data_IF_066458706195
#
_entry.id   IF_066458706195
#
_cell.length_a   1.000
_cell.length_b   1.000
_cell.length_c   1.000
_cell.angle_alpha   90.00
_cell.angle_beta   90.00
_cell.angle_gamma   90.00
#
_symmetry.space_group_name_H-M   'P 1'
#
loop_
_entity.id
_entity.type
_entity.pdbx_description
1 polymer ?
#
# COMPACT_ATOMS: atom_id res chain seq x y z
N UNK A 1 -5.48 -30.71 7.76
CA UNK A 1 -7.00 -30.85 9.02
C UNK A 1 -7.34 -31.39 9.28
N UNK A 2 -7.65 -31.07 10.41
CA UNK A 2 -8.77 -32.07 11.42
C UNK A 2 -10.42 -31.64 11.12
N UNK A 3 -10.97 -32.71 11.25
CA UNK A 3 -12.59 -32.27 10.44
C UNK A 3 -13.15 -31.42 11.71
N UNK A 4 -12.43 -31.43 13.10
CA UNK A 4 -13.24 -30.18 13.65
C UNK A 4 -12.57 -28.69 13.10
N UNK A 5 -11.67 -28.75 12.33
CA UNK A 5 -11.46 -27.55 11.98
C UNK A 5 -11.81 -26.96 10.69
N UNK A 6 -12.41 -27.90 9.57
CA UNK A 6 -13.09 -27.84 8.46
C UNK A 6 -14.65 -27.17 8.82
N UNK A 7 -15.34 -27.49 10.07
CA UNK A 7 -16.47 -27.46 10.88
C UNK A 7 -16.50 -25.70 11.43
N UNK A 8 -15.12 -25.29 12.09
CA UNK A 8 -15.32 -23.98 12.56
C UNK A 8 -15.03 -22.85 11.61
N UNK A 9 -14.43 -23.26 10.51
CA UNK A 9 -13.83 -22.59 9.22
C UNK A 9 -15.11 -22.33 8.55
N UNK A 10 -16.02 -23.36 8.53
CA UNK A 10 -17.54 -22.90 7.63
C UNK A 10 -18.49 -22.37 8.39
N UNK A 11 -18.91 -22.39 9.83
CA UNK A 11 -19.42 -21.85 10.70
C UNK A 11 -19.18 -20.20 10.54
N UNK A 12 -17.41 -19.74 10.66
CA UNK A 12 -17.23 -18.65 10.70
C UNK A 12 -17.30 -18.14 8.69
N UNK A 13 -17.38 -18.86 8.56
CA UNK A 13 -17.57 -18.42 6.91
C UNK A 13 -19.33 -17.82 6.95
N UNK A 14 -20.06 -18.71 7.36
CA UNK A 14 -21.34 -18.83 7.24
C UNK A 14 -21.99 -17.74 7.98
N UNK A 15 -21.20 -17.57 9.26
CA UNK A 15 -21.77 -16.08 10.21
C UNK A 15 -21.24 -14.73 9.82
N UNK A 16 -20.79 -14.60 9.03
CA UNK A 16 -19.92 -13.48 7.81
C UNK A 16 -21.61 -13.02 7.44
N UNK A 17 -22.46 -13.93 6.76
CA UNK A 17 -23.51 -13.67 6.34
C UNK A 17 -24.88 -13.35 7.08
N UNK A 18 -24.70 -13.56 8.60
CA UNK A 18 -25.41 -12.79 9.47
C UNK A 18 -24.96 -11.59 9.92
N UNK A 19 -23.88 -11.54 10.06
CA UNK A 19 -23.20 -10.40 10.78
C UNK A 19 -23.17 -9.15 9.45
N UNK A 20 -23.39 -9.67 8.38
CA UNK A 20 -23.09 -8.38 7.28
C UNK A 20 -23.32 -7.37 7.72
N UNK A 21 -24.82 -6.99 8.39
CA UNK A 21 -25.16 -6.04 8.69
C UNK A 21 -24.00 -4.98 9.10
N UNK A 22 -23.90 -5.66 10.74
CA UNK A 22 -22.73 -5.12 11.60
C UNK A 22 -21.13 -4.93 10.76
N UNK A 23 -21.09 -5.58 10.23
CA UNK A 23 -19.32 -5.45 9.06
C UNK A 23 -20.00 -3.95 8.15
N UNK A 24 -21.13 -3.80 7.44
CA UNK A 24 -21.06 -2.56 6.68
C UNK A 24 -20.83 -1.53 8.22
N UNK A 25 -21.70 -1.80 9.06
CA UNK A 25 -22.42 -0.69 10.27
C UNK A 25 -20.45 -0.46 10.35
N UNK A 26 -19.93 -1.42 10.40
CA UNK A 26 -18.39 -1.02 11.23
C UNK A 26 -17.49 0.09 10.16
N UNK A 27 -17.42 -0.55 8.97
CA UNK A 27 -17.11 0.27 7.39
C UNK A 27 -17.84 1.46 7.80
N UNK A 28 -18.97 1.67 7.89
CA UNK A 28 -19.57 2.93 7.45
C UNK A 28 -19.47 3.86 9.05
N UNK A 29 -18.86 3.35 10.03
CA UNK A 29 -18.65 4.32 11.45
C UNK A 29 -17.30 4.60 11.49
N UNK A 30 -16.02 3.65 10.75
CA UNK A 30 -14.81 4.09 9.99
C UNK A 30 -14.84 5.22 8.89
N UNK A 31 -15.88 5.27 8.71
CA UNK A 31 -15.89 6.38 7.25
C UNK A 31 -16.27 7.63 7.72
N UNK A 32 -16.88 7.19 9.20
CA UNK A 32 -17.79 9.08 9.30
C UNK A 32 -17.08 9.76 10.10
N UNK A 33 -15.30 8.87 10.56
CA UNK A 33 -14.34 9.78 11.46
C UNK A 33 -13.25 10.00 10.30
N UNK A 34 -12.99 11.03 9.91
CA UNK A 34 -12.17 11.44 8.90
C UNK A 34 -10.94 11.11 9.52
N UNK A 35 -9.87 10.59 8.44
CA UNK A 35 -8.09 10.51 9.09
C UNK A 35 -7.11 10.85 8.09
N UNK A 36 -7.64 12.07 7.34
CA UNK A 36 -7.00 12.64 6.12
C UNK A 36 -5.37 12.60 6.27
N UNK A 37 -4.95 12.55 5.41
CA UNK A 37 -3.42 12.42 5.76
C UNK A 37 -2.33 12.41 3.76
N UNK A 38 -2.05 13.72 4.17
CA UNK A 38 -1.81 14.92 4.88
C UNK A 38 -3.10 15.79 5.43
N UNK A 39 -3.29 16.24 6.21
CA UNK A 39 -2.58 17.07 7.88
C UNK A 39 -1.97 15.40 8.05
N UNK A 40 -2.71 14.60 8.85
CA UNK A 40 -2.65 13.30 9.49
C UNK A 40 -3.41 13.77 11.03
N UNK A 41 -4.26 13.23 11.34
CA UNK A 41 -4.54 12.46 12.48
C UNK A 41 -5.27 11.51 12.81
N UNK A 42 -4.81 10.57 12.86
CA UNK A 42 -5.50 8.87 13.73
C UNK A 42 -6.20 8.30 14.76
N UNK A 43 -5.63 9.74 15.66
CA UNK A 43 -6.36 10.26 16.72
C UNK A 43 -7.75 9.68 16.96
N UNK A 44 -8.65 9.88 16.53
CA UNK A 44 -9.88 9.82 16.70
C UNK A 44 -10.51 8.18 16.44
N UNK A 45 -9.85 8.27 15.40
CA UNK A 45 -10.48 6.52 14.32
C UNK A 45 -9.75 5.17 15.61
N UNK A 46 -8.29 5.60 16.19
CA UNK A 46 -7.48 5.17 16.91
C UNK A 46 -8.55 4.57 18.19
N UNK A 47 -8.78 5.67 18.94
CA UNK A 47 -9.85 5.71 19.82
C UNK A 47 -10.57 4.92 19.93
N UNK A 48 -11.98 5.09 18.97
CA UNK A 48 -13.04 4.59 18.16
C UNK A 48 -12.39 2.88 18.19
N UNK A 49 -11.79 2.52 17.32
CA UNK A 49 -11.01 1.23 17.38
C UNK A 49 -10.78 0.39 18.39
N UNK A 50 -10.10 1.41 19.53
CA UNK A 50 -10.24 0.98 20.91
C UNK A 50 -11.26 0.39 21.39
N UNK A 51 -11.98 1.31 21.79
CA UNK A 51 -13.30 1.29 22.36
C UNK A 51 -14.21 0.52 21.64
N UNK A 52 -13.93 0.00 20.16
CA UNK A 52 -14.91 -1.22 19.85
C UNK A 52 -14.17 -2.65 20.49
N UNK A 53 -13.19 -2.88 20.24
CA UNK A 53 -12.01 -3.67 20.59
C UNK A 53 -12.62 -4.53 22.41
N UNK A 54 -12.62 -3.25 23.16
CA UNK A 54 -12.30 -3.03 24.32
C UNK A 54 -14.09 -4.08 24.77
N UNK A 55 -15.35 -3.42 24.01
CA UNK A 55 -16.38 -3.64 23.78
C UNK A 55 -16.55 -5.33 23.35
N UNK A 56 -15.60 -6.10 22.68
CA UNK A 56 -15.55 -7.80 22.59
C UNK A 56 -14.80 -8.32 23.77
N UNK A 57 -13.93 -7.53 24.95
CA UNK A 57 -13.73 -7.98 25.93
C UNK A 57 -12.30 -8.22 25.68
N UNK A 58 -11.47 -7.23 24.93
CA UNK A 58 -9.77 -7.45 24.24
C UNK A 58 -9.36 -6.18 25.02
N UNK A 59 -7.86 -6.04 25.38
CA UNK A 59 -6.87 -4.95 25.84
C UNK A 59 -6.26 -4.64 25.08
N UNK A 60 -6.95 -3.40 24.37
CA UNK A 60 -5.97 -2.92 22.73
C UNK A 60 -4.58 -1.89 23.41
N UNK A 61 -3.72 -2.07 22.94
CA UNK A 61 -2.30 -0.61 22.85
C UNK A 61 -2.93 0.34 22.24
N UNK A 62 -2.58 1.13 22.76
CA UNK A 62 -2.37 2.45 21.69
C UNK A 62 -0.93 3.58 21.83
N UNK A 63 -0.21 3.16 20.90
CA UNK A 63 0.82 3.70 20.80
C UNK A 63 0.80 5.02 19.51
N UNK A 64 1.50 6.48 20.26
CA UNK A 64 1.99 7.62 19.74
C UNK A 64 2.94 8.02 19.30
N UNK A 65 3.62 6.76 18.24
CA UNK A 65 5.04 7.68 18.47
C UNK A 65 5.16 9.24 17.39
N UNK A 66 4.62 10.07 16.97
CA UNK A 66 4.52 11.13 16.83
C UNK A 66 2.79 11.45 17.26
N UNK A 67 2.80 12.79 17.20
CA UNK A 67 1.93 13.50 17.71
C UNK A 67 0.73 14.00 16.60
N UNK A 68 0.07 12.81 17.00
CA UNK A 68 -1.61 12.96 16.17
C UNK A 68 -1.21 11.24 15.02
N UNK A 69 -0.18 10.97 15.33
CA UNK A 69 -0.05 9.13 14.43
C UNK A 69 0.33 7.88 15.75
N UNK A 70 -0.83 7.83 15.86
CA UNK A 70 -1.34 7.25 16.64
C UNK A 70 -2.06 5.36 16.04
N UNK A 71 -1.48 4.13 16.75
CA UNK A 71 -1.44 2.74 16.12
C UNK A 71 -2.31 2.43 17.11
N UNK A 72 -3.01 1.26 16.61
CA UNK A 72 -3.64 0.78 17.39
C UNK A 72 -2.67 -1.20 17.37
N UNK A 73 -2.82 -1.51 18.95
CA UNK A 73 -2.25 -3.44 18.55
C UNK A 73 -3.31 -3.82 19.92
N UNK A 74 -3.70 -4.81 18.92
CA UNK A 74 -4.69 -6.09 19.93
C UNK A 74 -3.75 -7.42 19.61
N UNK A 75 -3.77 -8.03 20.60
CA UNK A 75 -3.24 -10.06 20.56
C UNK A 75 -4.57 -10.58 21.14
N UNK A 76 -4.63 -11.74 20.74
CA UNK A 76 -5.20 -13.11 20.90
C UNK A 76 -4.21 -14.09 20.91
N UNK A 77 -4.07 -15.08 22.04
CA UNK A 77 -3.30 -16.07 22.05
C UNK A 77 -2.03 -15.97 22.02
N UNK A 78 -1.17 -17.17 22.37
CA UNK A 78 0.19 -16.98 22.10
C UNK A 78 0.87 -18.62 21.52
N UNK A 79 2.22 -18.46 21.19
CA UNK A 79 3.16 -19.13 20.44
C UNK A 79 3.04 -19.15 19.22
N UNK A 80 3.39 -20.21 18.33
CA UNK A 80 2.92 -20.39 16.62
C UNK A 80 1.93 -21.16 16.81
N UNK A 81 1.56 -21.30 15.55
CA UNK A 81 1.92 -19.77 14.02
C UNK A 81 1.46 -18.57 14.59
N UNK A 82 2.41 -17.89 14.15
CA UNK A 82 1.71 -16.51 14.55
C UNK A 82 1.27 -14.98 13.51
N UNK A 83 -0.13 -15.30 13.17
CA UNK A 83 -0.75 -14.15 12.27
C UNK A 83 -0.80 -13.20 12.85
N UNK A 84 0.10 -11.88 11.69
CA UNK A 84 -0.91 -10.55 11.85
C UNK A 84 -1.67 -9.88 10.37
N UNK A 85 -2.51 -9.39 11.29
CA UNK A 85 -3.37 -8.90 10.67
C UNK A 85 -3.26 -7.30 10.19
N UNK A 86 -2.93 -6.36 9.39
CA UNK A 86 -2.21 -5.23 9.21
C UNK A 86 -3.30 -4.54 8.40
N UNK A 87 -3.38 -2.89 8.53
CA UNK A 87 -4.38 -2.14 7.98
C UNK A 87 -4.51 -0.82 8.53
N UNK A 88 -3.82 0.37 7.47
CA UNK A 88 -3.83 1.35 7.96
C UNK A 88 -5.35 2.17 8.47
N UNK A 89 -5.09 3.42 8.95
CA UNK A 89 -5.91 4.36 9.64
C UNK A 89 -6.51 5.33 8.45
N UNK A 90 -5.40 5.87 8.68
CA UNK A 90 -5.28 7.20 7.40
C UNK A 90 -5.85 6.44 6.01
N UNK A 91 -6.22 8.15 5.17
CA UNK A 91 -6.62 7.98 3.95
C UNK A 91 -6.24 8.89 3.08
N UNK A 92 -6.29 8.90 1.92
CA UNK A 92 -6.02 10.39 1.23
C UNK A 92 -7.02 11.33 1.45
N UNK A 93 -6.96 12.77 1.94
CA UNK A 93 -7.90 13.62 1.48
C UNK A 93 -9.47 14.23 0.48
N UNK A 94 -10.27 13.92 0.83
CA UNK A 94 -11.51 14.94 -0.13
C UNK A 94 -10.89 16.05 -0.58
N UNK A 95 -10.65 16.30 -1.91
CA UNK A 95 -10.18 17.91 -2.22
C UNK A 95 -10.99 18.53 -2.35
N UNK A 96 -11.27 19.98 -1.91
CA UNK A 96 -12.29 20.92 -1.92
C UNK A 96 -12.00 20.77 -3.85
N UNK A 97 -13.50 21.13 -3.97
CA UNK A 97 -14.28 21.21 -5.22
C UNK A 97 -14.31 20.07 -6.27
N UNK A 98 -14.41 18.98 -5.33
CA UNK A 98 -14.63 17.47 -5.86
C UNK A 98 -15.95 17.31 -5.97
N UNK A 99 -16.20 16.90 -7.02
CA UNK A 99 -17.61 16.54 -7.25
C UNK A 99 -18.48 15.65 -6.46
N UNK A 100 -18.80 15.04 -5.51
CA UNK A 100 -19.24 14.06 -4.97
C UNK A 100 -20.87 13.81 -5.31
N UNK A 101 -21.41 12.48 -5.91
CA UNK A 101 -22.73 12.15 -5.48
C UNK A 101 -23.59 11.81 -3.81
N UNK A 102 -22.44 11.95 -3.29
CA UNK A 102 -22.60 11.74 -1.33
C UNK A 102 -21.58 12.27 -1.00
N UNK A 103 -21.60 12.95 0.30
CA UNK A 103 -20.95 13.39 1.37
C UNK A 103 -19.67 12.57 1.61
N UNK A 104 -18.79 12.61 1.35
CA UNK A 104 -17.09 12.21 1.11
C UNK A 104 -17.11 11.40 2.33
N UNK A 105 -17.74 11.64 3.60
CA UNK A 105 -17.54 10.51 4.82
C UNK A 105 -18.48 10.77 5.62
N UNK A 106 -19.78 10.35 4.73
CA UNK A 106 -20.67 10.03 4.98
C UNK A 106 -21.00 8.47 5.61
N UNK A 107 -20.39 7.56 4.97
CA UNK A 107 -20.53 5.88 4.86
C UNK A 107 -21.78 5.56 4.55
N UNK A 108 -22.35 6.45 3.83
CA UNK A 108 -23.95 5.97 3.11
C UNK A 108 -23.75 4.34 2.31
N UNK A 109 -24.52 3.80 2.38
CA UNK A 109 -25.06 2.90 2.08
C UNK A 109 -26.10 2.59 0.96
N UNK A 110 -25.89 2.56 -0.04
CA UNK A 110 -26.80 2.86 -1.37
C UNK A 110 -26.12 2.16 -2.23
N UNK A 111 -27.51 1.13 -3.24
CA UNK A 111 -27.42 1.15 -4.15
C UNK A 111 -26.72 -0.54 -4.27
N UNK A 112 -26.09 -1.29 -3.34
CA UNK A 112 -25.76 -2.50 -3.04
C UNK A 112 -24.11 -1.54 -2.88
N UNK A 113 -23.59 -0.66 -2.67
CA UNK A 113 -22.25 0.25 -1.90
C UNK A 113 -22.29 1.04 -0.83
N UNK A 114 -21.49 0.70 0.30
CA UNK A 114 -21.00 1.70 0.68
C UNK A 114 -19.64 2.77 0.07
N UNK A 115 -20.22 4.23 0.41
CA UNK A 115 -20.02 5.14 -0.05
C UNK A 115 -18.98 5.93 0.66
N UNK A 116 -17.90 6.67 0.33
CA UNK A 116 -16.70 7.68 1.09
C UNK A 116 -15.50 7.37 0.96
N UNK A 117 -14.98 8.15 1.50
CA UNK A 117 -13.65 7.71 1.54
C UNK A 117 -12.83 7.89 1.96
N UNK A 118 -11.80 6.30 1.56
CA UNK A 118 -11.00 5.65 2.34
C UNK A 118 -12.35 4.30 2.46
N UNK A 119 -13.25 4.26 2.22
CA UNK A 119 -14.01 2.74 1.84
C UNK A 119 -13.13 2.02 1.13
N UNK A 120 -12.35 2.60 0.38
CA UNK A 120 -11.53 1.08 -0.28
C UNK A 120 -10.14 1.61 -0.04
N UNK A 121 -9.63 2.24 0.26
CA UNK A 121 -8.16 2.38 0.54
C UNK A 121 -8.33 3.27 2.03
N UNK A 122 -7.57 2.23 3.05
CA UNK A 122 -8.46 0.54 3.06
C UNK A 122 -9.21 0.90 4.24
N UNK A 123 -10.23 1.16 4.51
CA UNK A 123 -10.77 1.28 6.13
C UNK A 123 -11.69 -0.17 5.24
N UNK A 124 -12.75 -0.32 4.00
CA UNK A 124 -13.42 -2.08 3.94
C UNK A 124 -12.55 -2.93 4.18
N UNK A 125 -11.16 -3.28 3.66
CA UNK A 125 -10.06 -4.23 4.36
C UNK A 125 -10.26 -4.29 5.71
N UNK A 126 -9.63 -3.02 6.18
CA UNK A 126 -9.77 -2.72 7.79
C UNK A 126 -10.91 -3.30 9.08
N UNK A 127 -12.03 -3.10 8.52
CA UNK A 127 -13.51 -3.38 8.58
C UNK A 127 -13.21 -4.84 8.69
N UNK A 128 -12.75 -5.71 8.02
CA UNK A 128 -12.88 -6.75 7.48
C UNK A 128 -11.84 -7.74 8.43
N UNK A 129 -10.86 -7.16 8.33
CA UNK A 129 -9.67 -7.95 9.59
C UNK A 129 -10.29 -7.52 11.30
N UNK A 130 -10.62 -6.43 11.35
CA UNK A 130 -11.03 -6.44 12.65
C UNK A 130 -12.59 -7.20 13.17
N UNK A 131 -13.27 -7.23 12.05
CA UNK A 131 -14.34 -7.95 12.48
C UNK A 131 -13.77 -10.02 12.72
N UNK A 132 -13.23 -10.47 11.78
CA UNK A 132 -12.17 -11.17 11.27
C UNK A 132 -11.52 -11.79 12.70
N UNK A 133 -10.85 -10.69 13.44
CA UNK A 133 -10.14 -10.82 14.62
C UNK A 133 -11.27 -10.83 15.88
N UNK A 134 -11.97 -10.35 15.89
CA UNK A 134 -13.04 -10.32 16.92
C UNK A 134 -13.67 -12.13 16.83
N UNK A 135 -14.05 -12.24 15.32
CA UNK A 135 -15.38 -13.43 15.86
C UNK A 135 -14.34 -14.80 15.96
N UNK A 136 -12.90 -14.62 15.18
CA UNK A 136 -11.41 -16.02 15.24
C UNK A 136 -11.37 -15.67 16.79
N UNK A 137 -11.02 -15.13 17.67
CA UNK A 137 -10.29 -15.04 18.46
C UNK A 137 -11.81 -15.89 19.91
N UNK A 138 -12.27 -15.76 19.61
CA UNK A 138 -13.39 -17.28 20.64
C UNK A 138 -13.86 -18.55 20.15
N UNK A 139 -12.73 -19.06 18.98
CA UNK A 139 -13.02 -20.25 18.56
C UNK A 139 -12.04 -21.27 19.27
N UNK A 140 -11.21 -20.90 20.15
CA UNK A 140 -9.91 -21.42 20.78
C UNK A 140 -8.61 -22.30 19.62
N UNK A 141 -8.73 -21.43 18.47
CA UNK A 141 -7.54 -21.46 17.33
C UNK A 141 -6.15 -21.73 18.07
N UNK A 142 -5.33 -22.47 17.73
CA UNK A 142 -4.20 -22.88 18.31
C UNK A 142 -3.53 -21.45 17.86
N UNK A 143 -2.29 -21.27 18.70
CA UNK A 143 -1.13 -19.91 17.89
C UNK A 143 -1.82 -18.76 18.61
N UNK A 144 -1.20 -17.26 17.72
CA UNK A 144 -1.33 -16.43 18.07
C UNK A 144 -1.84 -15.42 16.92
N UNK A 145 -2.86 -13.93 17.09
CA UNK A 145 -3.06 -13.64 16.17
C UNK A 145 -3.07 -12.25 16.82
N UNK A 146 -2.33 -11.16 15.89
CA UNK A 146 -2.11 -9.88 16.41
C UNK A 146 -2.71 -9.33 15.52
N UNK A 147 -3.55 -8.00 15.64
CA UNK A 147 -4.33 -7.27 15.09
C UNK A 147 -3.69 -5.63 15.15
N UNK A 148 -2.58 -4.77 13.80
CA UNK A 148 -2.75 -3.72 13.67
C UNK A 148 -2.56 -2.90 13.07
N UNK A 149 -3.51 -1.87 13.66
CA UNK A 149 -3.95 -0.82 12.96
C UNK A 149 -3.13 0.54 12.96
N UNK A 150 -2.92 0.85 11.84
CA UNK A 150 -1.39 1.70 11.83
C UNK A 150 -1.60 3.09 10.76
N UNK A 151 -0.89 3.94 11.52
CA UNK A 151 -1.20 5.36 10.92
C UNK A 151 -0.22 5.46 10.03
N UNK A 152 -0.35 6.55 9.22
CA UNK A 152 0.94 7.18 8.39
C UNK A 152 1.06 6.30 7.05
N UNK A 153 0.55 5.43 6.72
CA UNK A 153 0.79 4.47 5.49
C UNK A 153 0.62 5.36 4.08
N UNK A 154 -0.20 6.38 4.12
CA UNK A 154 -0.16 6.85 2.77
C UNK A 154 1.06 8.15 2.25
N UNK A 155 1.41 8.16 3.39
CA UNK A 155 3.01 9.54 3.63
C UNK A 155 3.55 8.41 4.03
N UNK A 156 4.29 7.22 4.11
CA UNK A 156 5.47 6.35 3.84
C UNK A 156 5.22 5.41 5.09
N UNK A 157 4.65 5.43 5.88
CA UNK A 157 4.27 4.30 7.20
C UNK A 157 5.53 4.58 8.20
N UNK A 158 6.11 5.37 8.48
CA UNK A 158 7.09 5.22 9.51
C UNK A 158 7.22 6.03 10.75
N UNK A 159 5.67 6.20 10.85
CA UNK A 159 5.11 6.30 11.86
C UNK A 159 4.24 5.07 12.64
N UNK A 160 3.64 4.64 11.60
CA UNK A 160 2.99 3.03 11.49
C UNK A 160 3.88 1.82 11.43
N UNK A 161 3.62 1.28 10.56
CA UNK A 161 4.05 -0.45 10.75
C UNK A 161 5.68 -0.16 10.63
N UNK A 162 6.19 0.71 10.24
CA UNK A 162 8.00 0.73 9.94
C UNK A 162 7.96 0.90 11.91
N UNK A 163 7.80 2.30 12.80
CA UNK A 163 7.69 2.07 14.06
C UNK A 163 7.29 0.91 15.01
N UNK A 164 6.33 0.59 14.97
CA UNK A 164 5.53 -0.94 15.33
C UNK A 164 6.84 -1.76 15.68
N UNK A 165 7.28 -2.04 14.27
CA UNK A 165 8.44 -3.06 13.69
C UNK A 165 9.55 -3.09 14.66
N UNK A 166 9.89 -1.81 14.88
CA UNK A 166 11.04 -1.53 15.38
C UNK A 166 11.17 -1.61 16.76
N UNK A 167 9.82 -1.48 17.49
CA UNK A 167 10.01 -0.43 19.02
C UNK A 167 8.64 -1.69 19.42
N UNK A 168 7.34 -2.49 18.86
CA UNK A 168 6.84 -3.09 19.76
C UNK A 168 7.17 -4.91 19.59
N UNK A 169 7.48 -5.30 20.55
CA UNK A 169 8.12 -6.77 20.67
C UNK A 169 6.55 -7.43 20.20
N UNK A 170 7.43 -8.54 19.29
CA UNK A 170 6.16 -9.40 19.38
C UNK A 170 5.17 -9.10 17.79
N UNK A 171 5.42 -7.95 17.54
CA UNK A 171 4.94 -7.81 15.73
C UNK A 171 5.38 -8.30 14.58
N UNK A 172 6.51 -9.04 14.66
CA UNK A 172 7.12 -9.43 13.74
C UNK A 172 6.04 -10.82 12.96
N UNK A 173 5.81 -11.19 13.93
CA UNK A 173 5.00 -12.42 13.31
C UNK A 173 5.96 -14.22 12.88
N UNK A 174 4.72 -14.46 11.66
CA UNK A 174 5.32 -15.80 11.13
C UNK A 174 5.01 -15.28 9.33
N UNK A 175 3.55 -14.90 9.59
CA UNK A 175 3.41 -14.32 8.41
C UNK A 175 2.14 -12.73 8.40
N UNK A 176 1.98 -11.99 7.52
CA UNK A 176 0.96 -11.46 7.56
C UNK A 176 0.15 -10.86 6.43
N UNK A 177 -1.21 -10.89 6.74
CA UNK A 177 -2.53 -10.86 6.51
C UNK A 177 -2.67 -8.93 5.94
N UNK A 178 -2.32 -8.48 4.97
CA UNK A 178 -2.98 -7.03 4.70
C UNK A 178 -4.44 -6.71 4.35
N UNK A 179 -5.22 -5.93 4.66
CA UNK A 179 -6.99 -5.57 3.99
C UNK A 179 -6.93 -4.79 3.00
N UNK A 180 -5.40 -4.55 2.03
CA UNK A 180 -5.16 -3.39 1.15
C UNK A 180 -6.40 -3.89 0.06
N UNK A 181 -7.04 -3.08 -0.76
CA UNK A 181 -7.78 -3.08 -1.80
C UNK A 181 -6.84 -4.22 -2.95
N UNK A 182 -7.05 -5.28 -3.21
CA UNK A 182 -6.61 -6.20 -4.11
C UNK A 182 -7.58 -6.62 -5.39
N UNK A 183 -9.15 -6.24 -5.14
CA UNK A 183 -9.69 -6.49 -6.31
C UNK A 183 -9.74 -8.45 -6.75
N UNK A 184 -9.92 -9.02 -5.50
CA UNK A 184 -9.94 -10.57 -5.80
C UNK A 184 -9.05 -10.92 -6.03
N UNK A 185 -7.46 -10.31 -6.26
CA UNK A 185 -6.11 -10.76 -6.40
C UNK A 185 -5.50 -11.35 -5.16
N UNK A 186 -4.31 -12.30 -5.17
CA UNK A 186 -3.81 -12.47 -4.26
C UNK A 186 -2.30 -11.35 -4.31
N UNK A 187 -2.58 -10.28 -3.90
CA UNK A 187 -1.48 -9.57 -3.79
C UNK A 187 0.36 -9.92 -3.17
N UNK A 188 0.75 -10.25 -4.07
CA UNK A 188 2.02 -10.83 -3.21
C UNK A 188 3.18 -9.89 -2.78
N UNK A 189 3.19 -8.57 -3.96
CA UNK A 189 4.28 -7.88 -3.48
C UNK A 189 4.45 -6.66 -4.48
N UNK A 190 5.11 -5.67 -4.35
CA UNK A 190 4.98 -4.27 -5.01
C UNK A 190 6.54 -4.20 -5.58
N UNK A 191 6.31 -3.10 -6.34
CA UNK A 191 7.11 -2.33 -6.89
C UNK A 191 8.42 -1.81 -5.92
N UNK A 192 9.08 -1.61 -5.95
CA UNK A 192 9.93 -0.73 -4.78
C UNK A 192 9.77 1.10 -5.78
N UNK A 193 10.22 2.10 -4.87
CA UNK A 193 10.02 3.92 -5.28
C UNK A 193 11.28 4.27 -4.73
N UNK A 194 11.37 5.45 -5.85
CA UNK A 194 12.61 6.34 -4.91
C UNK A 194 11.81 8.03 -5.74
N UNK A 195 11.47 9.09 -5.31
CA UNK A 195 11.30 10.20 -5.26
C UNK A 195 12.26 10.91 -4.83
N UNK A 196 12.60 11.83 -5.88
CA UNK A 196 13.45 12.78 -5.69
C UNK A 196 13.68 14.25 -6.11
N UNK A 197 14.05 14.90 -5.67
CA UNK A 197 14.97 16.02 -6.77
C UNK A 197 15.73 16.86 -7.09
N UNK A 198 15.84 17.40 -8.61
CA UNK A 198 17.13 17.56 -8.86
C UNK A 198 16.87 19.14 -8.94
N UNK A 199 18.04 19.77 -8.92
CA UNK A 199 18.38 21.35 -8.79
C UNK A 199 19.58 21.51 -10.10
N UNK A 200 18.89 22.76 -10.66
CA UNK A 200 20.34 23.06 -11.35
C UNK A 200 20.29 24.46 -11.13
N UNK A 201 21.54 25.16 -10.96
CA UNK A 201 21.90 26.52 -10.48
C UNK A 201 22.62 27.52 -11.71
N UNK A 202 22.32 28.45 -12.23
CA UNK A 202 22.64 29.23 -13.05
C UNK A 202 23.10 30.54 -12.27
N UNK A 203 23.58 31.59 -13.21
CA UNK A 203 24.36 33.33 -13.04
C UNK A 203 22.88 34.04 -13.44
N UNK A 204 21.89 34.43 -12.82
CA UNK A 204 21.48 35.43 -12.97
C UNK A 204 21.97 36.79 -14.09
N UNK A 205 20.76 37.41 -15.18
CA UNK A 205 21.02 38.53 -15.51
C UNK A 205 20.01 39.01 -16.34
N UNK A 206 20.44 40.40 -16.98
CA UNK A 206 18.70 40.58 -17.51
C UNK A 206 18.76 40.09 -18.47
N UNK A 207 17.51 39.71 -18.71
CA UNK A 207 17.45 39.12 -20.00
C UNK A 207 17.39 39.50 -21.51
N UNK A 208 17.74 40.87 -21.50
CA UNK A 208 18.38 41.20 -22.66
C UNK A 208 20.16 41.10 -23.09
N UNK A 209 20.38 40.25 -22.52
CA UNK A 209 22.16 39.65 -22.14
C UNK A 209 22.04 38.26 -22.47
N UNK A 210 20.62 38.18 -22.52
CA UNK A 210 20.95 36.36 -22.73
C UNK A 210 21.61 35.60 -23.89
N UNK A 211 22.65 34.53 -23.20
CA UNK A 211 23.16 34.39 -24.02
C UNK A 211 24.56 34.68 -24.16
N UNK A 212 25.04 36.17 -23.76
CA UNK A 212 26.24 36.99 -23.73
C UNK A 212 26.67 36.69 -22.24
N UNK A 213 25.46 37.30 -21.23
CA UNK A 213 25.59 36.88 -19.32
C UNK A 213 24.71 36.41 -19.05
N UNK A 214 25.13 35.24 -18.00
CA UNK A 214 24.83 34.62 -16.87
C UNK A 214 24.42 33.34 -17.50
N UNK A 215 24.02 32.39 -16.49
CA UNK A 215 23.71 31.29 -17.24
C UNK A 215 22.53 30.67 -16.75
N UNK A 216 21.31 30.39 -17.69
CA UNK A 216 19.79 30.24 -17.39
C UNK A 216 19.73 28.37 -16.71
N UNK A 217 19.61 28.53 -15.57
CA UNK A 217 19.23 26.93 -14.83
C UNK A 217 18.15 26.14 -15.52
N UNK A 218 16.89 26.99 -16.40
CA UNK A 218 16.25 26.55 -16.81
C UNK A 218 16.91 25.83 -18.33
N UNK A 219 17.91 26.14 -18.78
CA UNK A 219 17.91 26.13 -20.21
C UNK A 219 18.90 24.51 -19.84
N UNK A 220 19.58 24.55 -18.42
CA UNK A 220 20.39 23.21 -18.22
C UNK A 220 19.63 22.77 -17.38
N UNK A 221 18.44 22.57 -16.76
CA UNK A 221 17.80 21.61 -16.51
C UNK A 221 16.90 20.90 -17.74
N UNK A 222 16.50 21.52 -18.95
CA UNK A 222 16.42 21.01 -20.29
C UNK A 222 17.31 20.15 -20.93
N UNK A 223 18.28 19.85 -20.53
CA UNK A 223 19.31 19.18 -20.85
C UNK A 223 19.11 18.08 -20.25
N UNK A 224 19.32 18.08 -18.61
CA UNK A 224 18.80 17.21 -18.10
C UNK A 224 17.86 16.14 -17.54
N UNK A 225 16.89 16.45 -18.72
CA UNK A 225 15.14 15.99 -18.14
C UNK A 225 15.13 15.10 -19.43
N UNK A 226 16.26 14.86 -20.75
CA UNK A 226 16.33 13.21 -21.25
C UNK A 226 16.56 12.16 -20.26
N UNK A 227 17.79 12.53 -19.73
CA UNK A 227 18.87 11.53 -19.18
C UNK A 227 18.07 11.15 -17.79
N UNK A 228 17.24 11.86 -17.45
CA UNK A 228 16.21 11.33 -16.19
C UNK A 228 15.16 10.36 -16.59
N UNK A 229 14.64 11.21 -17.70
CA UNK A 229 13.53 9.80 -18.05
C UNK A 229 13.86 8.77 -18.80
N UNK A 230 15.15 8.89 -19.23
CA UNK A 230 15.70 7.40 -20.32
C UNK A 230 16.27 6.44 -19.36
N UNK A 231 16.43 7.22 -17.48
CA UNK A 231 16.39 5.80 -16.60
C UNK A 231 15.19 4.47 -16.86
N UNK A 232 13.88 5.10 -17.51
CA UNK A 232 12.83 4.42 -17.96
C UNK A 232 13.25 3.16 -18.57
N UNK A 233 14.73 2.69 -19.58
CA UNK A 233 15.18 2.07 -20.06
C UNK A 233 15.66 1.43 -19.27
N UNK A 234 16.22 1.30 -18.22
CA UNK A 234 16.32 0.31 -16.97
C UNK A 234 15.85 -0.73 -17.16
N UNK A 235 16.33 -2.34 -17.26
CA UNK A 235 15.53 -3.41 -17.29
C UNK A 235 16.02 -4.35 -16.60
N UNK A 236 15.22 -4.95 -15.70
CA UNK A 236 15.44 -5.56 -14.51
C UNK A 236 16.57 -7.03 -15.00
N UNK A 237 17.43 -7.51 -14.21
CA UNK A 237 17.87 -8.58 -13.84
C UNK A 237 17.13 -9.33 -12.97
N UNK A 238 16.68 -10.34 -13.51
CA UNK A 238 16.02 -11.12 -13.19
C UNK A 238 16.21 -12.61 -12.69
N UNK A 239 16.40 -13.50 -11.98
CA UNK A 239 16.62 -14.41 -11.76
C UNK A 239 15.88 -15.61 -12.54
N UNK A 240 16.38 -17.07 -12.72
CA UNK A 240 14.62 -18.01 -12.80
C UNK A 240 14.00 -17.58 -12.37
N UNK A 241 13.99 -17.97 -11.14
CA UNK A 241 12.62 -17.96 -10.33
C UNK A 241 11.77 -16.50 -10.43
N UNK A 242 12.26 -15.45 -10.33
CA UNK A 242 12.01 -14.16 -10.69
C UNK A 242 10.98 -13.96 -12.40
N UNK A 243 11.50 -14.38 -12.92
CA UNK A 243 11.51 -14.72 -14.69
C UNK A 243 9.80 -15.28 -14.91
N UNK A 244 9.82 -16.51 -13.80
CA UNK A 244 8.46 -17.85 -14.11
C UNK A 244 7.75 -16.70 -12.92
N UNK A 245 7.80 -15.64 -12.00
CA UNK A 245 6.73 -15.31 -11.41
C UNK A 245 6.39 -14.06 -11.81
N UNK A 246 7.42 -13.34 -12.85
CA UNK A 246 6.60 -12.62 -13.47
C UNK A 246 5.98 -12.44 -14.76
N UNK A 247 6.08 -13.90 -15.26
CA UNK A 247 5.22 -14.06 -16.23
C UNK A 247 4.17 -15.01 -15.21
N UNK A 248 3.88 -15.03 -14.45
CA UNK A 248 2.34 -15.44 -14.07
C UNK A 248 2.00 -14.03 -13.30
N UNK A 249 2.64 -13.34 -12.74
CA UNK A 249 1.69 -11.63 -12.94
C UNK A 249 1.31 -11.29 -14.18
N UNK A 250 2.11 -11.01 -15.26
CA UNK A 250 1.58 -10.47 -16.79
C UNK A 250 0.26 -11.45 -16.82
N UNK A 251 0.10 -13.05 -16.71
CA UNK A 251 -0.91 -14.13 -17.02
C UNK A 251 -2.28 -13.11 -16.40
N UNK A 252 -1.92 -13.04 -14.85
CA UNK A 252 -3.14 -12.24 -14.29
C UNK A 252 -3.37 -10.66 -14.78
N UNK A 253 -2.97 -10.23 -14.88
CA UNK A 253 -3.10 -8.71 -15.54
C UNK A 253 -3.79 -8.49 -16.20
N UNK A 254 -2.82 -9.21 -17.70
CA UNK A 254 -3.56 -9.65 -18.70
C UNK A 254 -5.18 -10.07 -18.94
N UNK A 255 -5.63 -11.37 -17.80
CA UNK A 255 -6.88 -11.70 -17.63
C UNK A 255 -7.45 -10.67 -16.95
N UNK A 256 -7.07 -9.62 -16.16
CA UNK A 256 -7.67 -8.59 -14.96
C UNK A 256 -8.05 -6.99 -16.45
N UNK A 257 -7.18 -6.87 -17.07
CA UNK A 257 -7.05 -5.94 -18.03
C UNK A 257 -7.62 -5.86 -19.68
N UNK A 258 -7.98 -6.92 -19.75
CA UNK A 258 -7.79 -7.85 -20.78
C UNK A 258 -6.18 -7.32 -22.13
N UNK A 259 -7.07 -6.84 -23.30
CA UNK A 259 -5.66 -6.39 -24.55
C UNK A 259 -5.14 -4.87 -23.31
N UNK A 260 -5.39 -3.89 -23.20
CA UNK A 260 -5.43 -3.18 -22.67
C UNK A 260 -4.32 -3.43 -21.82
N UNK A 261 -4.18 -4.49 -21.23
CA UNK A 261 -3.17 -4.93 -20.02
C UNK A 261 -1.57 -4.80 -21.15
N UNK A 262 -1.63 -4.88 -22.26
CA UNK A 262 0.13 -5.37 -22.89
C UNK A 262 0.77 -4.56 -22.58
N UNK A 263 0.11 -3.02 -23.00
CA UNK A 263 1.23 -1.87 -22.05
C UNK A 263 1.54 -1.80 -21.04
N UNK A 264 0.16 -2.18 -19.92
CA UNK A 264 0.51 -2.26 -18.59
C UNK A 264 1.81 -3.71 -18.15
N UNK A 265 2.14 -4.50 -18.85
CA UNK A 265 2.93 -5.30 -19.05
C UNK A 265 4.47 -5.06 -18.57
N UNK A 266 4.90 -3.89 -19.41
CA UNK A 266 6.44 -3.26 -18.92
C UNK A 266 5.96 -2.64 -17.29
N UNK A 267 5.16 -2.31 -17.09
CA UNK A 267 5.43 -1.65 -15.77
C UNK A 267 5.86 -2.58 -14.85
N UNK A 268 5.67 -4.04 -14.87
CA UNK A 268 6.27 -4.79 -13.98
C UNK A 268 7.97 -5.13 -14.06
N UNK A 269 8.45 -4.75 -15.48
CA UNK A 269 9.85 -5.21 -15.66
C UNK A 269 10.75 -4.18 -15.98
N UNK A 270 10.24 -3.03 -15.99
CA UNK A 270 10.66 -1.60 -16.60
C UNK A 270 10.75 -0.58 -15.46
N UNK A 271 11.36 0.31 -15.29
CA UNK A 271 11.68 1.22 -14.52
C UNK A 271 10.65 2.31 -14.60
N UNK A 272 9.24 3.16 -14.42
CA UNK A 272 8.99 4.16 -14.53
C UNK A 272 9.22 5.22 -14.19
N UNK A 273 9.15 6.56 -14.57
CA UNK A 273 9.63 7.82 -14.11
C UNK A 273 8.49 8.88 -14.62
N UNK A 274 8.28 9.53 -13.40
CA UNK A 274 7.16 10.44 -13.62
C UNK A 274 7.62 11.70 -13.08
N UNK A 275 8.17 12.65 -14.54
CA UNK A 275 8.21 14.27 -13.54
C UNK A 275 7.48 14.72 -13.22
N UNK A 276 7.17 14.77 -11.89
CA UNK A 276 5.69 15.52 -12.26
C UNK A 276 5.55 17.03 -11.75
N UNK A 277 6.61 17.27 -11.36
CA UNK A 277 7.04 19.02 -11.21
C UNK A 277 7.88 19.77 -11.39
N UNK A 278 7.98 20.67 -12.35
CA UNK A 278 9.07 21.92 -12.90
C UNK A 278 8.66 23.17 -12.09
N UNK A 279 9.80 23.78 -11.51
CA UNK A 279 9.51 25.26 -11.07
C UNK A 279 11.21 25.91 -11.79
N UNK A 280 11.14 27.20 -11.80
CA UNK A 280 12.04 27.84 -12.63
C UNK A 280 11.67 29.25 -12.96
N UNK A 281 12.71 30.27 -12.48
CA UNK A 281 12.87 31.80 -12.73
C UNK A 281 11.79 32.51 -11.89
N UNK A 282 12.26 33.61 -12.06
CA UNK A 282 11.27 34.55 -11.21
C UNK A 282 10.41 35.50 -12.19
N UNK A 283 10.74 35.92 -13.33
CA UNK A 283 10.15 36.94 -14.38
C UNK A 283 11.08 36.60 -15.83
N UNK A 284 10.12 36.83 -17.09
CA UNK A 284 10.53 36.65 -17.55
C UNK A 284 11.84 37.21 -18.43
N UNK A 285 11.87 38.48 -18.16
CA UNK A 285 13.47 39.23 -18.40
C UNK A 285 14.31 39.36 -16.78
N UNK A 286 14.42 38.07 -16.57
CA UNK A 286 15.50 37.78 -15.70
C UNK A 286 15.79 36.13 -16.11
N UNK A 287 17.57 36.71 -16.50
CA UNK A 287 17.82 34.91 -16.63
C UNK A 287 17.73 34.22 -15.20
N UNK A 288 17.16 32.58 -15.78
CA UNK A 288 16.98 32.29 -14.21
C UNK A 288 18.44 31.72 -13.24
N UNK A 289 18.02 31.73 -11.96
CA UNK A 289 19.03 31.69 -11.45
C UNK A 289 19.17 29.85 -10.81
N UNK A 290 17.64 29.76 -10.86
CA UNK A 290 17.63 28.33 -9.95
C UNK A 290 16.87 27.45 -11.09
N UNK A 291 16.55 26.37 -11.16
CA UNK A 291 15.44 25.60 -11.16
C UNK A 291 15.08 23.96 -10.98
N UNK A 292 14.35 24.16 -10.56
CA UNK A 292 14.04 22.15 -9.65
C UNK A 292 12.60 21.63 -10.72
N UNK A 293 13.43 19.92 -10.54
CA UNK A 293 12.26 19.00 -11.00
C UNK A 293 11.57 17.99 -9.70
N UNK A 294 10.45 17.85 -9.42
CA UNK A 294 10.13 16.84 -8.59
C UNK A 294 10.11 15.39 -9.48
N UNK A 295 10.56 13.93 -8.98
CA UNK A 295 10.45 12.85 -10.06
C UNK A 295 10.06 11.65 -8.82
N UNK A 296 8.58 11.23 -9.60
CA UNK A 296 8.71 9.80 -8.68
C UNK A 296 9.36 8.62 -10.10
N UNK A 297 10.19 7.74 -8.97
CA UNK A 297 10.50 6.33 -9.51
C UNK A 297 9.87 5.26 -9.31
N UNK A 298 9.32 4.15 -9.94
CA UNK A 298 8.86 3.22 -9.57
C UNK A 298 10.05 2.17 -10.28
N UNK A 299 10.32 1.66 -8.84
CA UNK A 299 11.82 -0.09 -9.30
C UNK A 299 11.24 -0.92 -9.44
N UNK A 300 11.25 -2.16 -10.66
CA UNK A 300 10.93 -3.13 -10.51
C UNK A 300 11.61 -4.18 -9.76
N UNK A 301 11.51 -5.51 -9.63
CA UNK A 301 11.97 -6.29 -9.17
C UNK A 301 13.10 -6.64 -10.28
N UNK A 302 14.24 -6.99 -9.51
CA UNK A 302 15.44 -7.16 -10.18
C UNK A 302 16.45 -5.73 -10.71
N UNK A 303 15.97 -4.75 -10.39
CA UNK A 303 16.35 -3.29 -9.98
C UNK A 303 16.68 -2.69 -8.58
N UNK A 304 18.23 -2.68 -8.55
CA UNK A 304 18.56 -2.02 -7.31
C UNK A 304 18.42 -0.72 -7.33
N UNK A 305 18.07 0.20 -5.88
CA UNK A 305 18.05 1.67 -5.88
C UNK A 305 18.83 1.88 -5.66
N UNK A 306 20.45 1.75 -5.15
CA UNK A 306 21.62 2.04 -5.23
C UNK A 306 21.99 2.43 -6.56
N UNK A 307 22.01 1.29 -7.47
CA UNK A 307 22.08 1.38 -8.51
C UNK A 307 21.86 2.64 -9.60
N UNK A 308 20.40 2.34 -9.13
CA UNK A 308 19.72 3.68 -10.05
C UNK A 308 20.22 4.90 -9.49
N UNK A 309 20.38 5.06 -8.06
CA UNK A 309 20.86 6.65 -7.75
C UNK A 309 22.39 6.73 -8.36
N UNK A 310 23.23 5.76 -8.30
CA UNK A 310 24.26 5.97 -9.03
C UNK A 310 24.56 6.35 -11.02
N UNK A 311 23.82 5.94 -11.52
CA UNK A 311 23.55 5.76 -12.44
C UNK A 311 22.69 7.40 -13.13
N UNK A 312 21.34 7.63 -12.12
CA UNK A 312 21.19 8.95 -12.23
C UNK A 312 22.13 10.33 -11.57
N UNK A 313 22.96 10.08 -10.52
CA UNK A 313 24.06 10.93 -10.57
C UNK A 313 25.03 11.11 -11.49
N UNK A 314 25.85 9.85 -12.12
CA UNK A 314 26.97 9.88 -13.04
C UNK A 314 26.30 10.48 -14.55
N UNK A 315 24.94 9.95 -15.05
CA UNK A 315 24.54 10.64 -16.26
C UNK A 315 24.31 12.87 -15.69
N UNK A 316 23.66 12.84 -14.72
CA UNK A 316 23.42 14.13 -14.37
C UNK A 316 24.72 15.02 -14.76
N UNK A 317 25.98 14.52 -13.85
CA UNK A 317 27.02 15.24 -13.73
C UNK A 317 27.84 15.15 -14.90
N UNK A 318 27.75 13.86 -15.97
CA UNK A 318 28.41 13.81 -17.61
C UNK A 318 27.89 15.00 -18.33
N UNK A 319 26.82 16.09 -17.80
CA UNK A 319 26.12 17.07 -18.69
C UNK A 319 26.35 18.00 -18.06
N UNK A 320 26.09 18.51 -16.43
CA UNK A 320 25.93 19.54 -15.33
C UNK A 320 26.59 19.24 -14.07
N UNK A 321 28.03 19.56 -13.57
CA UNK A 321 29.14 19.30 -12.79
C UNK A 321 28.02 19.99 -11.26
N UNK A 322 27.03 20.96 -11.87
CA UNK A 322 26.46 22.33 -10.80
C UNK A 322 25.09 21.16 -10.28
N UNK A 323 24.77 20.37 -11.23
CA UNK A 323 23.29 19.68 -10.70
C UNK A 323 23.80 18.23 -9.75
N UNK A 324 22.73 18.91 -8.47
CA UNK A 324 21.94 18.07 -7.50
C UNK A 324 21.17 17.24 -7.51
N UNK A 325 21.13 15.89 -6.79
CA UNK A 325 20.10 15.62 -6.65
C UNK A 325 19.80 15.44 -4.85
N UNK A 326 18.64 15.56 -4.45
CA UNK A 326 18.24 15.58 -2.90
C UNK A 326 17.20 14.24 -2.84
N UNK A 327 17.52 13.17 -2.19
CA UNK A 327 16.16 12.58 -1.52
C UNK A 327 15.62 12.84 0.06
N UNK A 328 16.03 13.50 0.17
CA UNK A 328 15.66 13.84 2.10
C UNK A 328 14.34 14.19 1.98
N UNK A 329 13.74 15.20 1.09
CA UNK A 329 12.31 15.67 0.93
C UNK A 329 11.18 14.21 1.13
N UNK A 330 11.78 12.83 0.76
CA UNK A 330 11.43 11.84 0.74
C UNK A 330 11.90 10.40 0.90
N UNK A 331 12.63 10.19 2.31
CA UNK A 331 13.64 9.78 2.68
C UNK A 331 12.77 8.18 2.58
N UNK A 332 11.38 8.15 3.60
CA UNK A 332 10.11 6.79 3.07
C UNK A 332 10.25 6.35 1.87
N UNK A 333 10.46 6.78 0.75
CA UNK A 333 10.68 6.47 -0.49
C UNK A 333 11.64 5.72 -1.56
N UNK A 334 12.95 5.65 -0.24
CA UNK A 334 13.85 4.74 -1.24
C UNK A 334 13.91 3.65 -1.12
N UNK A 335 12.92 2.48 -1.60
CA UNK A 335 12.68 1.14 -1.38
C UNK A 335 12.80 0.30 -2.52
N UNK A 336 13.44 -0.37 -2.42
CA UNK A 336 13.48 -1.69 -3.70
C UNK A 336 12.14 -2.42 -3.63
N UNK A 337 11.83 -2.89 -4.75
CA UNK A 337 10.55 -3.84 -4.75
C UNK A 337 10.38 -5.18 -4.09
N UNK A 338 10.01 -5.52 -3.45
CA UNK A 338 9.16 -6.42 -2.12
C UNK A 338 8.49 -7.54 -2.75
N UNK A 339 8.68 -9.03 -2.06
CA UNK A 339 7.80 -9.99 -2.59
C UNK A 339 7.68 -11.05 -1.84
N UNK A 340 6.57 -11.47 -1.33
CA UNK A 340 6.91 -12.78 -1.00
C UNK A 340 6.72 -13.81 -1.36
N UNK A 341 7.22 -15.07 -1.35
CA UNK A 341 7.27 -15.91 -2.14
C UNK A 341 5.97 -16.54 -2.32
N UNK A 342 6.10 -17.28 -3.76
CA UNK A 342 4.73 -17.28 -4.47
C UNK A 342 3.98 -18.93 -3.81
N UNK A 343 4.58 -19.63 -3.41
CA UNK A 343 4.15 -20.85 -2.58
C UNK A 343 4.61 -20.76 -1.03
N UNK A 344 4.55 -19.51 -0.64
CA UNK A 344 4.64 -19.68 0.80
C UNK A 344 3.42 -20.05 1.51
N UNK A 345 3.32 -20.27 2.43
CA UNK A 345 1.86 -20.82 3.27
C UNK A 345 0.76 -19.42 3.86
N UNK A 346 0.86 -18.46 3.35
CA UNK A 346 0.33 -17.52 3.91
C UNK A 346 -0.43 -16.94 2.38
N UNK A 347 0.34 -17.26 1.19
CA UNK A 347 -0.41 -17.39 -0.19
C UNK A 347 -0.74 -18.44 -0.88
N UNK A 348 -0.26 -19.35 -0.36
CA UNK A 348 -0.89 -20.70 -0.83
C UNK A 348 -2.77 -20.62 -0.02
N UNK A 349 -2.77 -20.52 1.15
CA UNK A 349 -4.06 -20.30 2.11
C UNK A 349 -4.95 -18.92 1.64
N UNK A 350 -4.32 -18.00 0.79
CA UNK A 350 -5.17 -17.14 0.71
C UNK A 350 -5.79 -17.31 -0.55
N UNK A 351 -4.93 -17.86 -1.67
CA UNK A 351 -5.86 -18.68 -3.16
C UNK A 351 -6.47 -19.31 -2.95
N UNK A 352 -6.71 -20.73 -1.55
CA UNK A 352 -7.13 -21.94 -1.95
C UNK A 352 -8.31 -21.52 -1.32
N UNK A 353 -8.38 -19.81 -0.08
CA UNK A 353 -9.65 -19.89 1.01
C UNK A 353 -10.49 -18.25 -0.68
N UNK A 354 -9.33 -17.54 -1.05
CA UNK A 354 -9.98 -16.89 -2.33
C UNK A 354 -11.03 -17.56 -3.79
N UNK A 355 -10.24 -18.98 -3.98
CA UNK A 355 -10.73 -19.88 -4.76
C UNK A 355 -12.26 -20.79 -4.52
N UNK A 356 -12.13 -21.05 -2.77
CA UNK A 356 -13.08 -21.28 -2.19
C UNK A 356 -14.47 -20.70 -2.24
N UNK A 357 -14.12 -19.31 -1.92
CA UNK A 357 -15.45 -18.59 -1.50
C UNK A 357 -15.60 -17.77 -2.80
N UNK A 358 -14.48 -17.47 -3.81
CA UNK A 358 -15.36 -17.04 -5.25
C UNK A 358 -15.75 -17.93 -6.29
N UNK A 359 -15.00 -18.96 -6.19
CA UNK A 359 -15.60 -20.07 -7.19
C UNK A 359 -14.05 -19.76 -8.19
N UNK A 360 -13.80 -18.83 -8.27
CA UNK A 360 -12.86 -18.19 -8.98
C UNK A 360 -11.12 -18.50 -8.53
N UNK A 361 -10.08 -19.07 -9.44
CA UNK A 361 -8.64 -19.27 -9.25
C UNK A 361 -8.18 -18.08 -9.03
N UNK A 362 -7.74 -17.19 -7.95
CA UNK A 362 -7.28 -16.05 -8.03
C UNK A 362 -5.65 -15.92 -8.69
N UNK A 363 -5.74 -14.73 -9.05
CA UNK A 363 -4.17 -14.14 -9.87
C UNK A 363 -3.48 -14.06 -8.70
N UNK A 364 -2.14 -14.16 -8.92
CA UNK A 364 -1.04 -13.47 -8.04
C UNK A 364 -1.16 -12.26 -8.66
N UNK A 365 -0.70 -11.03 -7.87
CA UNK A 365 -0.67 -9.68 -8.49
C UNK A 365 0.20 -8.99 -7.60
N UNK A 366 0.84 -8.17 -7.88
CA UNK A 366 1.70 -6.55 -7.50
C UNK A 366 1.12 -5.60 -7.98
N UNK A 367 1.57 -4.54 -6.56
CA UNK A 367 0.88 -3.27 -6.55
C UNK A 367 1.87 -2.50 -7.75
N UNK A 368 1.36 -1.69 -7.90
CA UNK A 368 2.99 -0.44 -8.26
C UNK A 368 2.73 0.98 -7.46
N UNK A 369 1.93 1.15 -6.35
CA UNK A 369 2.19 1.97 -5.53
C UNK A 369 2.48 1.18 -3.92
N UNK A 370 3.31 1.13 -2.77
CA UNK A 370 3.86 0.77 -1.72
C UNK A 370 2.33 0.12 -0.86
N UNK A 371 2.85 -0.49 -0.16
CA UNK A 371 2.15 -0.90 1.29
C UNK A 371 3.04 -0.84 2.48
N UNK A 372 2.19 -0.95 3.77
CA UNK A 372 3.00 -1.60 4.72
C UNK A 372 3.50 -2.75 4.84
N UNK A 373 3.26 -4.01 4.24
CA UNK A 373 3.23 -5.55 3.70
C UNK A 373 5.10 -5.13 3.40
N UNK A 374 5.62 -4.17 3.10
CA UNK A 374 6.80 -4.22 2.56
C UNK A 374 7.98 -3.93 3.63
N UNK A 375 7.63 -3.70 4.63
CA UNK A 375 8.35 -3.55 6.03
C UNK A 375 8.60 -5.07 6.72
N UNK A 376 7.59 -6.17 6.67
CA UNK A 376 7.90 -7.23 7.09
C UNK A 376 8.55 -7.98 6.01
N UNK A 377 8.02 -8.07 4.46
CA UNK A 377 9.39 -8.71 3.22
C UNK A 377 10.44 -7.94 3.41
N UNK A 378 11.17 -6.67 4.02
CA UNK A 378 12.31 -6.93 4.07
C UNK A 378 12.89 -7.35 4.84
N UNK A 379 12.42 -7.64 6.29
CA UNK A 379 12.43 -8.58 7.44
C UNK A 379 12.08 -10.21 7.21
N UNK A 380 12.24 -10.73 5.80
CA UNK A 380 11.75 -11.79 5.82
C UNK A 380 10.91 -12.22 6.01
N UNK A 381 9.68 -11.41 6.46
CA UNK A 381 7.98 -12.08 6.74
C UNK A 381 7.29 -11.93 5.59
N UNK A 382 7.12 -13.49 5.17
CA UNK A 382 6.14 -13.73 3.97
C UNK A 382 4.70 -12.30 4.51
N UNK A 383 4.51 -11.62 3.69
CA UNK A 383 3.20 -10.83 3.76
C UNK A 383 2.68 -10.99 2.44
N UNK A 384 1.34 -10.78 2.74
CA UNK A 384 0.57 -10.92 1.25
C UNK A 384 -0.68 -9.80 1.76
N UNK A 385 -1.30 -9.21 0.60
CA UNK A 385 -2.63 -8.56 0.56
C UNK A 385 -3.96 -9.18 -0.07
N UNK A 386 -5.04 -9.30 0.53
CA UNK A 386 -6.18 -9.41 0.01
C UNK A 386 -7.34 -8.51 0.91
N UNK A 387 -7.86 -7.98 -0.27
CA UNK A 387 -9.42 -7.07 0.08
C UNK A 387 -10.39 -6.88 -0.99
N UNK A 388 -11.13 -5.95 -1.05
CA UNK A 388 -12.44 -5.47 -1.95
C UNK A 388 -11.72 -5.03 -2.89
N UNK A 389 -12.89 -4.60 -4.00
CA UNK A 389 -12.65 -4.95 -4.62
C UNK A 389 -13.41 -3.05 -4.37
N UNK A 390 -12.33 -2.04 -5.15
CA UNK A 390 -12.99 -0.52 -4.88
C UNK A 390 -12.91 -0.09 -6.50
N UNK A 391 -14.16 0.75 -6.13
CA UNK A 391 -14.38 1.86 -7.38
C UNK A 391 -13.98 3.80 -7.38
N UNK A 392 -13.30 3.83 -8.22
CA UNK A 392 -12.62 5.78 -7.72
C UNK A 392 -12.35 5.91 -6.59
N UNK A 393 -10.96 4.76 -6.33
CA UNK A 393 -10.00 4.69 -5.61
C UNK A 393 -9.62 5.97 -5.57
N UNK A 394 -9.25 6.82 -4.36
CA UNK A 394 -8.55 8.23 -4.50
C UNK A 394 -8.99 9.37 -5.11
N UNK A 395 -10.19 9.31 -5.36
CA UNK A 395 -11.00 10.07 -6.73
C UNK A 395 -12.09 10.15 -5.74
N UNK A 396 -13.43 11.31 -6.15
CA UNK A 396 -14.69 11.01 -5.68
C UNK A 396 -15.41 10.05 -6.09
N UNK A 397 -16.49 9.67 -5.48
CA UNK A 397 -17.24 9.13 -5.32
C UNK A 397 -16.75 7.48 -5.40
N UNK A 398 -15.59 7.46 -4.13
CA UNK A 398 -15.16 6.32 -3.87
C UNK A 398 -15.75 5.67 -3.12
N UNK A 399 -16.19 3.70 -3.11
CA UNK A 399 -17.33 3.17 -2.57
C UNK A 399 -16.75 1.56 -3.11
N UNK A 400 -17.00 0.60 -1.93
CA UNK A 400 -17.05 -0.60 -2.06
C UNK A 400 -18.46 -1.16 -2.39
N UNK A 401 -18.52 -2.38 -3.02
CA UNK A 401 -19.67 -3.15 -2.83
C UNK A 401 -19.77 -4.07 -2.01
N UNK A 402 -21.24 -3.84 -1.15
CA UNK A 402 -21.37 -4.78 -0.18
C UNK A 402 -20.86 -6.22 -0.20
N UNK A 403 -20.79 -7.04 -1.32
CA UNK A 403 -21.01 -8.15 -1.33
C UNK A 403 -19.91 -9.04 -1.38
N UNK A 404 -19.05 -7.79 -2.45
CA UNK A 404 -17.47 -7.99 -2.13
C UNK A 404 -16.90 -7.93 -1.16
N UNK A 405 -17.08 -6.78 -0.35
CA UNK A 405 -16.80 -6.61 1.31
C UNK A 405 -17.02 -7.67 2.25
N UNK A 406 -18.07 -8.78 1.99
CA UNK A 406 -18.35 -9.66 2.72
C UNK A 406 -17.65 -10.75 2.26
N UNK A 407 -17.49 -11.11 0.86
CA UNK A 407 -16.80 -12.31 0.44
C UNK A 407 -15.25 -12.02 0.95
N UNK A 408 -15.24 -10.56 0.74
CA UNK A 408 -13.70 -10.90 1.62
C UNK A 408 -13.58 -10.97 3.13
N UNK A 409 -14.64 -10.71 3.48
CA UNK A 409 -14.32 -11.47 4.88
C UNK A 409 -14.30 -12.76 5.44
N UNK A 410 -15.34 -13.61 4.13
CA UNK A 410 -15.27 -14.99 4.43
C UNK A 410 -13.91 -15.26 4.20
N UNK A 411 -12.70 -15.06 3.05
CA UNK A 411 -12.00 -15.41 2.77
C UNK A 411 -10.86 -15.22 3.82
N UNK A 412 -10.53 -13.81 4.70
CA UNK A 412 -10.05 -13.78 5.70
C UNK A 412 -10.17 -14.41 7.13
N UNK A 413 -11.53 -14.75 7.65
CA UNK A 413 -12.01 -15.66 8.20
C UNK A 413 -11.54 -17.03 7.84
N UNK A 414 -11.54 -17.72 6.53
CA UNK A 414 -10.67 -19.20 6.34
C UNK A 414 -9.24 -19.04 6.04
N UNK A 415 -8.60 -17.96 5.91
CA UNK A 415 -7.21 -18.07 6.14
C UNK A 415 -6.79 -18.05 7.49
N UNK A 416 -7.26 -17.22 8.32
CA UNK A 416 -6.50 -16.96 9.99
C UNK A 416 -7.42 -18.76 9.97
N UNK A 417 -8.29 -19.39 10.19
CA UNK A 417 -8.37 -20.36 10.41
C UNK A 417 -7.61 -21.43 9.80
N UNK A 418 -7.35 -21.45 8.23
CA UNK A 418 -6.38 -22.23 7.93
C UNK A 418 -4.27 -22.39 7.93
N UNK A 419 -4.46 -20.86 8.55
CA UNK A 419 -3.29 -20.48 8.89
C UNK A 419 -2.53 -20.77 10.33
N UNK A 420 -3.71 -20.57 11.34
CA UNK A 420 -3.23 -21.14 12.71
C UNK A 420 -3.30 -22.45 12.94
N UNK A 421 -4.36 -23.05 11.64
CA UNK A 421 -4.60 -24.99 12.01
C UNK A 421 -3.37 -25.85 11.31
N UNK A 422 -2.57 -25.13 10.61
CA UNK A 422 -1.85 -25.75 9.93
C UNK A 422 0.07 -25.92 10.65
N UNK A 423 -0.20 -27.32 10.92
CA UNK A 423 0.94 -28.19 11.34
C UNK A 423 2.15 -27.48 10.64
N UNK A 424 3.30 -26.85 11.01
CA UNK A 424 4.16 -26.84 10.63
C UNK A 424 4.80 -28.29 10.33
N UNK A 425 5.11 -27.79 9.25
CA UNK A 425 6.11 -29.64 9.09
C UNK A 425 7.27 -29.65 8.95
#
# INVERSE_FOLDING_TARGET
MTTIDLSVKRRLQESVDEDKGKLIDLLSRLIRIPSDNPPGSTVEIAHFIKDYLEGWGFEPRLYEPNKGNVNVVASWGEGSPHLILNGHLDQFPAEVGEKWSVPPYSGEVKNGFVWGRGSGDMKGGLSSLIHCFCATSKQGLPGKLTLTCTSDEETGGRWGALWLLDNVPGITGDSVLSGEPSGGTVRIGEKGMIAFTVKTRGKPAHGSFAGYAGENAIMKMGRLLPEIEALRNITASLTPEEKVLTEELMKGYTAQFGHEAEGLAGVLTHVTVNIGIIRGGVKANIVPAECEVEVDMRVPIGVSPSQLKATLTERLRGIDLSASVDYSRHPSTILGATYSPPNSIITNVTRDNAKLVTGIEPFLSFTSGGTDCRFWRERGVPAVAYGPKVYAMGAADERVPVEDLASTAKVHMGMIVDFLTKKSK
#
